data_IF_794065389926
#
_entry.id   IF_794065389926
#
_cell.length_a   1.000
_cell.length_b   1.000
_cell.length_c   1.000
_cell.angle_alpha   90.00
_cell.angle_beta   90.00
_cell.angle_gamma   90.00
#
_symmetry.space_group_name_H-M   'P 1'
#
loop_
_entity.id
_entity.type
_entity.pdbx_description
1 polymer ?
#
# COMPACT_ATOMS: atom_id res chain seq x y z
N UNK A 1 -8.30 -4.92 8.77
CA UNK A 1 -8.54 -5.85 7.83
C UNK A 1 -7.51 -6.84 6.70
N UNK A 2 -8.47 -7.54 6.90
CA UNK A 2 -7.35 -8.97 6.13
C UNK A 2 -7.34 -8.94 4.75
N UNK A 3 -6.47 -9.58 3.77
CA UNK A 3 -7.01 -9.77 2.24
C UNK A 3 -8.47 -10.25 2.13
N UNK A 4 -8.43 -11.83 3.17
CA UNK A 4 -9.22 -12.26 2.41
C UNK A 4 -10.65 -11.43 2.70
N UNK A 5 -11.29 -10.29 3.52
CA UNK A 5 -11.80 -9.42 4.44
C UNK A 5 -12.26 -9.01 3.15
N UNK A 6 -11.05 -8.16 2.38
CA UNK A 6 -11.34 -7.06 1.06
C UNK A 6 -11.64 -8.04 -0.08
N UNK A 7 -11.05 -9.17 -0.20
CA UNK A 7 -11.32 -10.45 -1.06
C UNK A 7 -12.90 -10.63 -1.08
N UNK A 8 -13.09 -10.61 0.09
CA UNK A 8 -15.14 -11.18 -0.20
C UNK A 8 -15.80 -9.92 0.01
N UNK A 9 -15.48 -8.78 0.32
CA UNK A 9 -15.63 -7.52 -0.16
C UNK A 9 -15.69 -7.43 -1.53
N UNK A 10 -14.82 -7.49 -2.61
CA UNK A 10 -14.42 -7.66 -3.94
C UNK A 10 -16.02 -8.49 -4.46
N UNK A 11 -15.66 -9.88 -4.08
CA UNK A 11 -16.85 -10.89 -4.53
C UNK A 11 -18.03 -10.34 -4.62
N UNK A 12 -18.72 -9.82 -3.04
CA UNK A 12 -19.84 -9.36 -2.80
C UNK A 12 -20.49 -8.23 -3.46
N UNK A 13 -19.60 -7.23 -4.20
CA UNK A 13 -19.86 -5.95 -4.52
C UNK A 13 -19.38 -6.61 -6.56
N UNK A 14 -18.97 -7.53 -6.73
CA UNK A 14 -18.54 -7.77 -8.32
C UNK A 14 -17.81 -6.46 -8.18
N UNK A 15 -16.54 -6.53 -7.79
CA UNK A 15 -15.06 -6.23 -7.92
C UNK A 15 -14.44 -7.25 -8.58
N UNK A 16 -13.48 -7.27 -9.70
CA UNK A 16 -12.74 -7.74 -10.32
C UNK A 16 -11.52 -7.31 -10.11
N UNK A 17 -11.36 -6.03 -9.60
CA UNK A 17 -9.59 -5.64 -9.38
C UNK A 17 -9.12 -6.54 -8.11
N UNK A 18 -7.58 -6.48 -7.85
CA UNK A 18 -6.28 -7.36 -7.20
C UNK A 18 -6.55 -6.51 -5.99
N UNK A 19 -7.00 -7.14 -4.81
CA UNK A 19 -6.84 -6.82 -3.21
C UNK A 19 -5.92 -5.98 -2.79
N UNK A 20 -4.44 -6.44 -3.40
CA UNK A 20 -2.94 -6.19 -3.29
C UNK A 20 -2.57 -4.78 -4.27
N UNK A 21 -3.47 -5.16 -5.33
CA UNK A 21 -3.13 -3.52 -6.17
C UNK A 21 -4.17 -2.38 -5.54
N UNK A 22 -5.03 -2.90 -4.82
CA UNK A 22 -6.05 -2.21 -4.34
C UNK A 22 -5.39 -1.15 -3.17
N UNK A 23 -5.23 -1.89 -2.29
CA UNK A 23 -4.19 -1.52 -1.03
C UNK A 23 -3.35 -0.72 -1.45
N UNK A 24 -1.95 -0.84 -2.34
CA UNK A 24 -0.79 -0.31 -2.93
C UNK A 24 -1.31 1.43 -3.12
N UNK A 25 -2.41 0.81 -4.21
CA UNK A 25 -3.04 2.29 -4.46
C UNK A 25 -3.68 2.74 -3.34
N UNK A 26 -4.27 2.86 -2.31
CA UNK A 26 -4.59 3.34 -1.18
C UNK A 26 -3.82 3.29 -0.30
N UNK A 27 -2.67 2.65 0.13
CA UNK A 27 -1.51 3.17 0.65
C UNK A 27 -0.94 4.17 0.09
N UNK A 28 -0.58 4.46 -0.87
CA UNK A 28 0.20 5.75 -2.29
C UNK A 28 -1.04 7.04 -1.78
N UNK A 29 -1.48 6.84 -1.92
CA UNK A 29 -3.01 8.22 -1.48
C UNK A 29 -2.73 8.37 -0.33
N UNK A 30 -2.49 7.67 0.50
CA UNK A 30 -2.78 7.65 2.13
C UNK A 30 -1.42 8.60 2.68
N UNK A 31 -0.52 8.04 1.97
CA UNK A 31 1.07 8.64 2.16
C UNK A 31 1.45 9.87 1.66
N UNK A 32 0.50 10.73 0.83
CA UNK A 32 0.54 11.76 0.54
C UNK A 32 0.05 12.94 1.79
N UNK A 33 -0.45 12.41 2.75
CA UNK A 33 -1.14 13.31 3.72
C UNK A 33 -2.72 13.41 3.65
N UNK A 34 -3.30 14.23 4.04
CA UNK A 34 -4.73 14.47 4.75
C UNK A 34 -5.55 14.87 3.23
N UNK A 35 -5.80 13.51 2.84
CA UNK A 35 -7.10 13.06 1.66
C UNK A 35 -8.32 13.01 2.88
N UNK A 36 -9.62 13.66 2.57
CA UNK A 36 -10.34 13.76 3.70
C UNK A 36 -10.90 11.94 3.17
N UNK A 37 -11.82 11.34 4.13
CA UNK A 37 -12.52 10.12 3.73
C UNK A 37 -13.46 9.50 2.71
N UNK A 38 -13.80 10.75 2.58
CA UNK A 38 -15.41 10.92 1.49
C UNK A 38 -14.66 11.29 0.01
N UNK A 39 -13.34 12.30 0.36
CA UNK A 39 -12.75 12.20 -1.30
C UNK A 39 -11.82 10.40 -1.59
N UNK A 40 -11.41 10.28 -0.42
CA UNK A 40 -10.70 8.52 -0.73
C UNK A 40 -12.00 7.79 -0.95
N UNK A 41 -13.17 7.77 -0.61
CA UNK A 41 -14.29 6.93 -1.21
C UNK A 41 -14.13 7.08 -2.65
N UNK A 42 -14.67 7.89 -3.10
CA UNK A 42 -14.85 8.99 -4.49
C UNK A 42 -13.72 8.53 -5.50
N UNK A 43 -12.36 9.09 -4.97
CA UNK A 43 -11.14 8.14 -5.73
C UNK A 43 -11.09 6.73 -6.21
N UNK A 44 -11.04 6.27 -4.86
CA UNK A 44 -11.36 4.53 -4.67
C UNK A 44 -12.37 3.96 -5.55
N UNK A 45 -13.93 4.65 -5.75
CA UNK A 45 -14.81 4.40 -6.16
C UNK A 45 -14.60 4.45 -7.40
N UNK A 46 -14.11 5.57 -7.93
CA UNK A 46 -13.29 6.10 -9.70
C UNK A 46 -12.31 4.91 -10.22
N UNK A 47 -11.53 4.67 -9.08
CA UNK A 47 -10.20 3.48 -9.31
C UNK A 47 -10.80 2.56 -9.82
N UNK A 48 -11.39 2.01 -8.55
CA UNK A 48 -12.06 0.19 -8.81
C UNK A 48 -13.29 0.79 -9.97
N UNK A 49 -13.57 1.55 -10.56
CA UNK A 49 -14.88 1.64 -11.74
C UNK A 49 -16.04 1.20 -11.06
N UNK A 50 -16.54 1.88 -10.11
CA UNK A 50 -17.88 1.12 -9.25
C UNK A 50 -18.76 1.80 -9.60
N UNK A 51 -20.01 1.14 -10.40
CA UNK A 51 -21.04 1.98 -9.98
C UNK A 51 -21.88 2.81 -8.74
N UNK A 52 -22.70 3.50 -9.08
CA UNK A 52 -23.22 4.13 -7.90
C UNK A 52 -23.97 3.19 -6.50
N UNK A 53 -24.39 2.60 -7.39
CA UNK A 53 -24.84 1.27 -5.95
C UNK A 53 -23.79 0.00 -5.69
N UNK A 54 -22.73 0.09 -6.33
CA UNK A 54 -21.23 -0.74 -5.80
C UNK A 54 -20.67 0.17 -4.64
N UNK A 55 -20.39 1.42 -5.24
CA UNK A 55 -20.02 2.22 -4.54
C UNK A 55 -20.53 2.65 -3.21
N UNK A 56 -21.96 2.63 -3.49
CA UNK A 56 -22.48 2.85 -1.96
C UNK A 56 -22.90 1.61 -1.00
N UNK A 57 -22.81 0.88 -1.36
CA UNK A 57 -22.32 -0.75 -0.90
C UNK A 57 -21.52 -1.31 -0.42
N UNK A 58 -19.99 -0.91 -1.22
CA UNK A 58 -18.99 -0.98 -0.08
C UNK A 58 -18.48 0.09 0.36
N UNK A 59 -19.36 1.71 0.62
CA UNK A 59 -18.44 2.67 1.54
C UNK A 59 -18.56 2.00 2.70
N UNK A 60 -19.50 1.58 3.35
CA UNK A 60 -19.22 1.38 4.50
C UNK A 60 -17.81 0.61 5.38
N UNK A 61 -17.61 -0.48 4.59
CA UNK A 61 -16.16 -1.50 4.23
C UNK A 61 -14.87 -0.50 3.98
N UNK A 62 -15.31 -0.07 2.97
CA UNK A 62 -13.84 0.74 2.87
C UNK A 62 -13.61 1.78 3.78
N UNK A 63 -14.81 2.63 4.24
CA UNK A 63 -14.19 3.44 5.43
C UNK A 63 -13.17 2.84 6.45
N UNK A 64 -14.28 1.50 6.79
CA UNK A 64 -13.30 1.08 8.10
C UNK A 64 -11.61 0.31 7.25
N UNK A 65 -11.59 -0.05 6.19
CA UNK A 65 -10.36 -0.31 5.46
C UNK A 65 -9.27 0.69 5.78
N UNK A 66 -9.88 2.59 4.88
CA UNK A 66 -9.07 3.40 4.95
C UNK A 66 -8.54 3.58 6.11
N UNK A 67 -9.74 3.59 7.33
CA UNK A 67 -9.16 4.22 9.11
C UNK A 67 -8.17 3.23 9.54
N UNK A 68 -8.25 1.90 9.01
CA UNK A 68 -7.08 0.67 9.59
C UNK A 68 -5.86 0.71 8.84
N UNK A 69 -6.04 1.07 7.26
CA UNK A 69 -4.77 1.17 6.87
C UNK A 69 -3.90 2.73 7.20
N UNK A 70 -4.88 3.35 7.45
CA UNK A 70 -4.06 4.96 7.76
C UNK A 70 -3.45 4.56 8.98
N UNK A 71 -4.11 4.09 10.01
CA UNK A 71 -3.11 3.73 11.42
C UNK A 71 -2.18 3.04 11.02
N UNK A 72 -2.21 2.17 10.60
CA UNK A 72 -1.28 1.02 10.05
C UNK A 72 0.13 1.88 9.70
N UNK A 73 0.25 2.79 8.65
CA UNK A 73 1.16 3.95 8.34
C UNK A 73 1.30 4.90 9.30
N UNK A 74 0.59 5.42 10.02
CA UNK A 74 1.12 5.66 11.53
C UNK A 74 1.61 5.42 12.45
N UNK A 75 1.97 3.79 12.62
CA UNK A 75 2.49 2.89 13.41
C UNK A 75 3.81 3.42 13.50
N UNK A 76 4.38 3.84 14.55
CA UNK A 76 6.00 4.23 14.75
C UNK A 76 6.46 3.11 15.41
N UNK A 77 6.16 2.02 15.27
CA UNK A 77 6.35 0.86 15.44
C UNK A 77 6.49 -0.45 14.59
N UNK A 78 7.00 0.39 12.82
CA UNK A 78 6.87 -0.03 11.96
C UNK A 78 6.44 -1.76 11.80
N UNK A 79 4.86 -1.87 12.24
CA UNK A 79 4.12 -2.76 11.83
C UNK A 79 3.24 -2.67 10.76
N UNK A 80 3.65 -1.90 9.84
CA UNK A 80 2.78 -1.49 8.52
C UNK A 80 3.09 -3.53 7.94
N UNK A 81 2.11 -3.92 7.20
CA UNK A 81 2.23 -4.90 6.34
C UNK A 81 1.10 -4.93 5.01
N UNK A 82 2.26 -4.82 3.52
CA UNK A 82 0.95 -5.11 2.67
C UNK A 82 0.44 -5.70 2.53
N UNK A 83 -0.87 -5.40 2.15
CA UNK A 83 -1.64 -6.49 1.86
C UNK A 83 -1.62 -7.70 0.73
N UNK A 84 -1.47 -8.60 1.18
CA UNK A 84 -0.57 -9.86 0.39
C UNK A 84 -1.63 -11.04 1.14
N UNK A 85 -1.87 -11.84 -0.98
CA UNK A 85 -2.18 -13.14 -0.66
C UNK A 85 -1.48 -13.94 0.88
N UNK A 86 -2.06 -14.92 1.01
CA UNK A 86 -1.81 -15.91 2.27
C UNK A 86 -0.27 -17.05 1.12
N UNK A 87 0.29 -17.81 2.20
CA UNK A 87 1.13 -17.96 1.78
C UNK A 87 1.25 -19.63 1.14
N UNK A 88 -0.60 -20.35 1.01
CA UNK A 88 -1.26 -21.16 0.71
C UNK A 88 -0.82 -20.97 -0.99
N UNK A 89 -0.68 -19.75 -1.47
CA UNK A 89 -0.92 -19.35 -3.15
C UNK A 89 0.32 -20.00 -3.28
N UNK A 90 0.48 -20.35 -4.75
CA UNK A 90 1.55 -20.53 -5.33
C UNK A 90 2.87 -19.28 -5.53
N UNK A 91 3.77 -19.03 -5.04
CA UNK A 91 4.75 -18.45 -5.41
C UNK A 91 4.79 -17.41 -6.00
N UNK A 92 4.86 -18.16 -7.42
CA UNK A 92 4.63 -16.87 -8.66
C UNK A 92 3.63 -15.96 -8.39
N UNK A 93 2.54 -16.17 -7.89
CA UNK A 93 0.98 -15.46 -7.70
C UNK A 93 1.63 -14.36 -6.52
N UNK A 94 2.29 -14.67 -5.57
CA UNK A 94 2.19 -14.14 -4.61
C UNK A 94 3.05 -13.20 -4.94
N UNK A 95 4.15 -13.69 -5.44
CA UNK A 95 5.19 -12.08 -6.07
C UNK A 95 4.43 -11.54 -7.22
N UNK A 96 3.40 -12.03 -7.74
CA UNK A 96 2.66 -10.80 -8.78
C UNK A 96 1.61 -10.16 -8.14
N UNK A 97 1.69 -10.54 -6.76
CA UNK A 97 1.03 -9.50 -5.88
C UNK A 97 1.83 -8.82 -4.88
N UNK A 98 2.78 -8.80 -5.24
CA UNK A 98 4.09 -8.43 -4.66
C UNK A 98 4.18 -6.77 -5.49
N UNK A 99 4.38 -7.40 -6.76
CA UNK A 99 4.43 -6.17 -7.86
C UNK A 99 3.61 -5.50 -8.25
N UNK A 100 2.68 -5.93 -8.10
CA UNK A 100 1.04 -5.12 -8.03
C UNK A 100 0.67 -4.14 -7.41
N UNK A 101 1.23 -4.59 -5.49
CA UNK A 101 0.75 -3.65 -4.55
C UNK A 101 1.80 -2.67 -5.34
N UNK A 102 3.39 -3.04 -4.93
CA UNK A 102 4.68 -1.59 -5.20
C UNK A 102 3.98 -0.79 -6.04
N UNK A 103 3.66 -1.25 -7.73
CA UNK A 103 3.46 -0.03 -8.97
C UNK A 103 2.39 0.34 -8.36
N UNK A 104 0.94 0.35 -7.77
CA UNK A 104 -0.27 0.98 -7.25
C UNK A 104 0.31 1.63 -6.45
N UNK A 105 1.06 1.23 -5.12
CA UNK A 105 1.47 2.53 -3.95
C UNK A 105 2.00 3.92 -4.93
N UNK A 106 2.92 3.27 -6.07
CA UNK A 106 3.67 4.14 -6.68
C UNK A 106 2.77 5.18 -7.71
N UNK A 107 1.92 4.67 -7.89
CA UNK A 107 0.25 5.08 -9.00
C UNK A 107 -0.56 6.32 -8.05
N UNK A 108 -0.73 5.75 -6.98
CA UNK A 108 -1.67 6.33 -5.99
C UNK A 108 -0.76 7.64 -5.12
N UNK A 109 0.09 6.98 -5.15
CA UNK A 109 1.30 8.39 -4.64
C UNK A 109 1.83 9.68 -5.39
N UNK A 110 1.74 9.12 -6.52
CA UNK A 110 2.07 10.38 -7.58
C UNK A 110 0.62 11.37 -7.82
N UNK A 111 -0.64 10.13 -8.05
CA UNK A 111 -1.92 10.57 -7.94
C UNK A 111 -2.54 11.88 -6.42
N UNK A 112 -1.56 11.44 -5.91
CA UNK A 112 -1.57 12.39 -4.27
C UNK A 112 -0.71 13.31 -3.74
N UNK A 113 0.33 13.38 -4.87
CA UNK A 113 1.37 14.62 -4.68
C UNK A 113 1.14 16.09 -5.38
N UNK A 114 1.14 17.00 -4.74
CA UNK A 114 1.09 18.14 -5.48
C UNK A 114 2.50 18.48 -5.47
N UNK A 115 2.75 19.29 -6.91
CA UNK A 115 3.63 19.74 -7.28
C UNK A 115 4.71 20.24 -6.45
N UNK A 116 4.81 20.29 -5.54
CA UNK A 116 5.65 21.15 -3.89
C UNK A 116 6.11 19.61 -3.15
N UNK A 117 6.05 18.52 -3.60
CA UNK A 117 6.05 17.74 -2.21
C UNK A 117 8.06 17.33 -2.75
N UNK A 118 9.07 17.82 -1.77
CA UNK A 118 10.06 17.28 -1.71
C UNK A 118 10.15 15.73 -0.77
N UNK A 119 10.77 15.17 -1.66
CA UNK A 119 10.88 13.88 -1.30
C UNK A 119 12.67 13.88 -0.75
N UNK A 120 13.08 13.16 -0.08
CA UNK A 120 14.42 13.26 0.69
C UNK A 120 15.46 12.33 -0.08
N UNK A 121 16.97 12.12 -0.11
CA UNK A 121 17.51 11.25 -0.92
C UNK A 121 17.57 10.18 -0.44
N UNK A 122 17.36 9.44 0.72
CA UNK A 122 16.57 8.43 0.95
C UNK A 122 15.28 7.37 0.53
N UNK A 123 14.29 8.43 1.00
CA UNK A 123 12.89 8.72 0.27
C UNK A 123 13.07 8.74 -1.51
N UNK A 124 13.80 9.12 -1.61
CA UNK A 124 14.02 8.91 -3.13
C UNK A 124 14.33 7.76 -3.62
N UNK A 125 15.65 7.24 -2.35
CA UNK A 125 15.99 5.92 -3.42
C UNK A 125 14.87 4.48 -2.89
N UNK A 126 14.57 4.69 -1.88
CA UNK A 126 13.10 4.12 -1.76
C UNK A 126 11.81 3.79 -3.01
N UNK A 127 11.42 5.36 -3.49
CA UNK A 127 10.79 5.02 -4.40
C UNK A 127 11.21 4.65 -5.73
N UNK A 128 12.68 4.48 -6.00
CA UNK A 128 13.26 4.57 -6.88
C UNK A 128 13.19 2.53 -7.28
N UNK A 129 13.57 2.09 -5.99
CA UNK A 129 13.75 0.61 -5.46
C UNK A 129 12.17 0.26 -5.40
N UNK A 130 11.05 0.56 -4.98
CA UNK A 130 9.61 0.17 -5.06
C UNK A 130 9.05 0.32 -6.85
N UNK A 131 9.66 0.97 -7.26
CA UNK A 131 8.99 1.23 -8.73
C UNK A 131 10.06 0.36 -10.07
N UNK A 132 11.27 -0.40 -9.61
CA UNK A 132 11.68 -1.02 -9.44
C UNK A 132 10.96 -3.00 -9.15
N UNK A 133 10.45 -2.79 -8.16
CA UNK A 133 9.61 -4.17 -7.68
C UNK A 133 8.80 -3.96 -8.59
N UNK A 134 7.76 -3.55 -8.57
CA UNK A 134 7.03 -3.01 -9.32
C UNK A 134 6.92 -4.04 -11.14
N UNK A 135 7.79 -4.21 -11.10
CA UNK A 135 8.91 -3.92 -12.55
C UNK A 135 9.53 -5.67 -12.52
N UNK A 136 9.73 -6.24 -11.45
CA UNK A 136 10.55 -7.56 -11.16
C UNK A 136 9.82 -8.83 -12.07
N UNK A 137 10.36 -9.88 -12.72
CA UNK A 137 10.05 -10.96 -13.18
C UNK A 137 11.15 -11.75 -12.55
N UNK A 138 10.88 -12.16 -11.31
CA UNK A 138 11.79 -12.94 -10.94
C UNK A 138 11.60 -14.57 -11.16
N UNK A 139 13.39 -14.69 -11.91
CA UNK A 139 13.79 -16.21 -11.81
C UNK A 139 14.10 -16.67 -10.88
N UNK A 140 13.66 -17.66 -10.13
CA UNK A 140 14.68 -18.60 -9.23
C UNK A 140 14.91 -20.32 -9.84
N UNK A 141 16.08 -20.38 -9.14
CA UNK A 141 16.59 -21.55 -9.61
C UNK A 141 15.82 -22.67 -8.93
N UNK A 142 15.09 -22.53 -7.51
CA UNK A 142 14.44 -23.36 -6.26
C UNK A 142 13.50 -23.07 -5.84
N UNK A 143 12.72 -23.51 -5.59
CA UNK A 143 11.41 -22.70 -4.67
C UNK A 143 11.91 -22.03 -3.02
N UNK A 144 12.71 -23.02 -2.73
CA UNK A 144 13.20 -22.86 -1.37
C UNK A 144 14.06 -21.00 -1.48
N UNK A 145 14.94 -20.65 -2.72
CA UNK A 145 15.51 -19.94 -3.14
C UNK A 145 14.56 -18.24 -3.35
N UNK A 146 12.83 -18.87 -4.23
CA UNK A 146 11.90 -18.49 -4.14
C UNK A 146 11.36 -17.16 -3.26
N UNK A 147 11.08 -18.17 -2.26
CA UNK A 147 10.84 -18.09 -1.12
C UNK A 147 10.96 -16.89 -0.26
N UNK A 148 12.46 -17.17 0.10
CA UNK A 148 13.41 -16.35 0.43
C UNK A 148 13.42 -14.96 0.18
N UNK A 149 13.56 -15.05 -1.51
CA UNK A 149 13.71 -13.87 -1.83
C UNK A 149 12.23 -12.61 -2.14
N UNK A 150 11.15 -13.63 -2.20
CA UNK A 150 9.79 -13.24 -1.53
C UNK A 150 10.04 -12.38 -0.36
N UNK A 151 10.20 -13.09 0.89
CA UNK A 151 10.03 -12.33 2.32
C UNK A 151 11.31 -11.77 2.35
N UNK A 152 11.86 -11.09 1.37
CA UNK A 152 12.97 -9.86 1.65
C UNK A 152 12.48 -8.88 0.50
N UNK A 153 11.86 -9.05 -0.42
CA UNK A 153 10.75 -8.14 -1.18
C UNK A 153 9.88 -7.92 -0.24
N UNK A 154 9.08 -8.50 0.54
CA UNK A 154 7.79 -7.90 0.92
C UNK A 154 8.59 -7.14 2.42
N UNK A 155 9.64 -7.32 3.24
CA UNK A 155 10.58 -6.71 4.38
C UNK A 155 10.60 -5.71 3.80
N UNK A 156 11.72 -5.29 2.68
CA UNK A 156 11.94 -4.30 2.16
C UNK A 156 10.91 -3.37 1.98
N UNK A 157 9.78 -3.70 1.02
CA UNK A 157 8.41 -2.82 1.21
C UNK A 157 8.05 -2.01 2.31
N UNK A 158 7.61 -3.17 3.22
CA UNK A 158 7.19 -2.70 4.83
C UNK A 158 8.83 -1.46 4.92
N UNK A 159 9.62 -1.15 4.84
CA UNK A 159 10.80 -0.33 5.32
C UNK A 159 10.68 0.36 4.11
N UNK A 160 10.68 0.47 3.04
CA UNK A 160 10.52 1.70 2.01
C UNK A 160 9.50 2.55 2.09
N UNK A 161 7.62 2.05 2.73
CA UNK A 161 7.02 2.61 2.97
C UNK A 161 6.75 3.78 4.36
N UNK A 162 7.52 3.16 5.12
CA UNK A 162 7.69 3.36 5.94
C UNK A 162 8.53 4.97 6.48
N UNK A 163 9.71 4.52 4.98
CA UNK A 163 10.91 5.83 4.99
C UNK A 163 10.12 6.78 4.28
N UNK A 164 9.56 6.41 3.15
CA UNK A 164 9.00 7.53 2.27
C UNK A 164 7.84 8.15 3.66
N UNK A 165 7.07 7.67 3.98
CA UNK A 165 5.47 8.08 4.79
C UNK A 165 6.12 8.75 5.54
N UNK A 166 7.09 8.35 6.66
CA UNK A 166 7.86 9.28 7.44
C UNK A 166 8.83 10.76 7.04
N UNK A 167 9.09 10.66 6.20
CA UNK A 167 9.48 12.07 4.93
C UNK A 167 8.40 12.88 4.59
N UNK A 168 7.43 12.35 4.22
CA UNK A 168 6.42 13.35 3.82
C UNK A 168 5.71 13.73 5.43
N UNK A 169 5.58 13.18 6.59
CA UNK A 169 4.99 13.60 7.51
C UNK A 169 6.08 13.90 8.69
N UNK A 170 7.46 14.85 8.37
CA UNK A 170 8.24 15.19 9.62
C UNK A 170 7.14 15.82 10.71
N UNK A 171 6.20 16.22 11.10
CA UNK A 171 5.59 16.51 12.29
C UNK A 171 5.41 14.92 13.23
N UNK A 172 5.36 14.25 12.41
CA UNK A 172 4.87 12.83 13.17
C UNK A 172 6.95 12.31 13.83
N UNK A 173 7.42 13.15 13.36
CA UNK A 173 8.92 12.71 13.94
C UNK A 173 9.07 13.36 15.12
N UNK A 174 8.85 14.76 15.39
CA UNK A 174 9.00 15.60 16.61
C UNK A 174 8.36 15.25 17.79
N UNK A 175 7.39 14.74 18.08
CA UNK A 175 7.17 13.71 18.86
C UNK A 175 8.61 13.18 19.82
N UNK A 176 8.71 12.64 18.83
CA UNK A 176 9.87 11.39 19.09
C UNK A 176 11.25 11.80 19.48
N UNK A 177 11.74 12.79 19.23
CA UNK A 177 13.07 13.82 20.28
C UNK A 177 12.69 14.09 21.69
N UNK A 178 13.52 13.18 22.39
CA UNK A 178 13.31 13.43 23.56
C UNK A 178 13.94 14.84 24.29
N UNK A 179 13.11 15.68 25.17
CA UNK A 179 13.41 17.08 25.32
C UNK A 179 14.43 16.77 26.55
N UNK A 180 15.61 16.92 25.74
CA UNK A 180 16.89 17.28 26.75
C UNK A 180 16.55 18.48 27.62
N UNK A 181 16.41 18.02 28.75
CA UNK A 181 16.06 19.32 29.74
C UNK A 181 17.73 19.12 30.46
#
# INVERSE_FOLDING_TARGET
VTFEELEELFYAVKITASPSAFHGFLCGRLTCGAVGIDDLIETSSDWLTLSKEQSEAAQPSLRDFFESSLSNLEDVSFLFQPLLPEDELPLGERLSAVGEWASNYISGLAEGMESNFEVSGEGKEALDDLAAIGQVSLDFETEDEGERDYTELVEYIRIAVQVIFTDLHPELNADLEPTIH
#
